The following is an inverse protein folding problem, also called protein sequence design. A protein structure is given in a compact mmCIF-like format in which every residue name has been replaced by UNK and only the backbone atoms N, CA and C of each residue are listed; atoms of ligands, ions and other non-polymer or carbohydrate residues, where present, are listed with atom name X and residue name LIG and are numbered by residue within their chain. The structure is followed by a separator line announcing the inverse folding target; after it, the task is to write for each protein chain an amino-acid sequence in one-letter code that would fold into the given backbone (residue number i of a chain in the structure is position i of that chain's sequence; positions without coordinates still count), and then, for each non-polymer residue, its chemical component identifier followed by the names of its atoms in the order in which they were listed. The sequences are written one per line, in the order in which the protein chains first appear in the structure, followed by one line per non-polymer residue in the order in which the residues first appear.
data_IF_134858421641
#
_entry.id   IF_134858421641
#
_cell.length_a   1.000
_cell.length_b   1.000
_cell.length_c   1.000
_cell.angle_alpha   90.00
_cell.angle_beta   90.00
_cell.angle_gamma   90.00
#
_symmetry.space_group_name_H-M   'P 1'
#
loop_
_entity.id
_entity.type
_entity.pdbx_description
1 polymer ?
#
# COMPACT_ATOMS: atom_id res chain seq x y z
N UNK A 1 0.79 -8.63 13.48
CA UNK A 1 2.58 -8.52 13.48
C UNK A 1 2.73 -10.14 12.79
N UNK A 2 2.02 -10.90 12.85
CA UNK A 2 2.48 -12.29 12.20
C UNK A 2 3.09 -12.26 10.82
N UNK A 3 3.42 -11.04 9.96
CA UNK A 3 3.76 -11.05 9.08
C UNK A 3 4.87 -10.44 9.26
N UNK A 4 5.22 -10.41 9.55
CA UNK A 4 6.72 -9.51 10.25
C UNK A 4 6.95 -8.20 10.33
N UNK A 5 5.37 -7.03 10.09
CA UNK A 5 5.72 -5.68 10.53
C UNK A 5 6.01 -6.25 12.36
N UNK A 6 7.90 -5.36 12.16
CA UNK A 6 7.71 -4.50 14.18
C UNK A 6 7.03 -3.57 14.87
N UNK A 7 6.03 -2.81 13.83
CA UNK A 7 4.67 -2.49 14.50
C UNK A 7 3.90 -2.04 13.98
N UNK A 8 2.65 -2.38 13.98
CA UNK A 8 1.15 -2.01 13.98
C UNK A 8 0.62 -0.65 14.49
N UNK A 9 -0.40 -0.52 13.63
CA UNK A 9 -0.85 1.14 14.16
C UNK A 9 -2.64 0.86 13.89
N UNK A 10 -3.37 0.60 15.02
CA UNK A 10 -5.12 0.85 14.71
C UNK A 10 -5.22 2.20 14.42
N UNK A 11 -5.45 2.72 13.16
CA UNK A 11 -5.92 4.11 12.89
C UNK A 11 -7.03 4.14 13.96
N UNK A 12 -7.69 3.24 13.95
CA UNK A 12 -9.27 3.96 14.58
C UNK A 12 -8.79 4.29 16.09
N UNK A 13 -7.77 4.01 16.54
CA UNK A 13 -7.42 4.27 18.36
C UNK A 13 -6.44 5.48 17.90
N UNK A 14 -5.32 5.62 16.82
CA UNK A 14 -4.22 5.95 16.94
C UNK A 14 -4.10 7.25 15.41
N UNK A 15 -3.93 8.08 15.80
CA UNK A 15 -2.99 9.17 14.46
C UNK A 15 -2.21 8.73 14.31
N UNK A 16 -1.01 8.34 13.70
CA UNK A 16 0.49 7.85 12.79
C UNK A 16 1.06 9.10 12.97
N UNK A 17 0.51 10.14 12.37
CA UNK A 17 0.71 11.51 12.16
C UNK A 17 0.99 12.59 13.47
N UNK A 18 0.70 12.14 14.41
CA UNK A 18 0.74 12.72 15.74
C UNK A 18 1.98 12.31 16.74
N UNK A 19 2.40 11.07 15.88
CA UNK A 19 3.33 10.18 16.63
C UNK A 19 4.84 11.18 17.04
N UNK A 20 5.76 10.76 17.35
CA UNK A 20 7.31 11.21 17.13
C UNK A 20 8.11 10.47 16.37
N UNK A 21 7.72 9.95 16.13
CA UNK A 21 8.44 8.83 14.98
C UNK A 21 8.47 9.39 13.92
N UNK A 22 9.75 8.80 12.96
CA UNK A 22 10.06 9.62 11.89
C UNK A 22 9.88 8.06 11.08
N UNK A 23 9.85 8.36 9.28
CA UNK A 23 10.04 7.90 8.42
C UNK A 23 10.66 8.10 7.05
N UNK A 24 11.44 7.64 6.66
CA UNK A 24 12.02 7.88 5.16
C UNK A 24 11.36 7.63 3.94
N UNK A 25 10.13 6.52 4.57
CA UNK A 25 8.79 6.40 3.34
C UNK A 25 7.83 6.09 4.04
N UNK A 26 6.94 7.12 3.39
CA UNK A 26 5.02 6.58 3.96
C UNK A 26 4.62 6.48 2.44
N UNK A 27 4.18 5.11 2.27
CA UNK A 27 3.45 4.45 1.12
C UNK A 27 2.04 4.98 1.22
N UNK A 28 1.35 5.63 1.02
CA UNK A 28 -0.36 5.81 0.48
C UNK A 28 -1.11 4.96 -0.56
N UNK A 29 -1.15 4.00 -0.35
CA UNK A 29 -2.10 2.83 -1.46
C UNK A 29 -4.07 3.60 -2.10
N UNK A 30 -4.56 3.94 -0.86
CA UNK A 30 -5.59 4.61 -0.70
C UNK A 30 -6.12 6.44 -1.26
N UNK A 31 -4.36 6.93 -1.42
CA UNK A 31 -4.59 8.33 -1.42
C UNK A 31 -5.52 9.10 -0.15
N UNK A 32 -5.71 8.52 1.53
CA UNK A 32 -6.34 8.65 2.30
C UNK A 32 -5.34 9.83 3.75
N UNK A 33 -4.45 10.02 3.09
CA UNK A 33 -3.11 10.84 3.78
C UNK A 33 -3.00 12.17 3.24
N UNK A 34 -2.94 13.46 3.61
CA UNK A 34 -2.58 14.81 3.36
C UNK A 34 -0.61 14.46 3.64
N UNK A 35 0.12 15.25 2.50
CA UNK A 35 1.52 15.45 2.33
C UNK A 35 2.11 15.67 3.68
N UNK A 36 0.58 17.23 3.59
CA UNK A 36 0.85 18.70 5.15
C UNK A 36 0.47 17.60 7.05
N UNK A 37 0.28 16.44 6.54
CA UNK A 37 0.08 15.39 7.86
C UNK A 37 1.11 14.50 8.16
N UNK A 38 1.84 13.95 6.41
CA UNK A 38 3.10 13.74 6.66
C UNK A 38 4.17 14.05 6.73
N UNK A 39 4.03 15.45 6.26
CA UNK A 39 5.12 16.14 6.58
C UNK A 39 5.96 16.15 8.01
N UNK A 40 4.66 15.96 9.32
CA UNK A 40 5.24 16.42 10.40
C UNK A 40 6.07 14.85 10.99
N UNK A 41 6.03 13.56 9.88
CA UNK A 41 6.71 12.42 10.63
C UNK A 41 7.60 11.73 9.66
N UNK A 42 7.58 12.56 8.48
CA UNK A 42 8.43 12.75 7.96
C UNK A 42 10.28 12.65 8.24
N UNK A 43 11.20 12.07 7.91
CA UNK A 43 12.90 12.17 8.20
C UNK A 43 12.95 13.41 6.73
N UNK A 44 14.27 14.25 7.23
CA UNK A 44 14.15 15.24 6.37
C UNK A 44 14.32 15.31 4.73
N UNK A 45 14.91 13.88 4.43
CA UNK A 45 14.68 13.54 3.25
C UNK A 45 14.08 12.35 2.51
N UNK A 46 12.58 12.49 3.67
CA UNK A 46 11.62 11.31 3.56
C UNK A 46 10.57 11.75 2.33
N UNK A 47 9.87 10.62 2.05
CA UNK A 47 9.10 10.66 0.76
C UNK A 47 7.92 10.28 0.97
N UNK A 48 6.60 10.83 0.81
CA UNK A 48 5.52 10.54 0.44
C UNK A 48 5.57 9.84 -1.00
N UNK A 49 5.00 8.42 -1.08
CA UNK A 49 4.25 7.58 -2.31
C UNK A 49 3.20 7.70 -2.49
N UNK A 50 2.38 8.46 -3.36
CA UNK A 50 0.86 7.83 -3.75
C UNK A 50 1.16 6.49 -5.00
N UNK A 51 -0.09 5.02 -4.50
CA UNK A 51 -0.01 4.47 -5.89
C UNK A 51 -1.26 5.12 -6.32
N UNK A 52 -2.33 5.56 -5.45
CA UNK A 52 -3.56 6.23 -6.04
C UNK A 52 -3.48 7.33 -5.88
N UNK A 53 -3.42 8.28 -7.24
CA UNK A 53 -3.06 9.96 -6.84
C UNK A 53 -4.29 10.61 -7.95
N UNK A 54 -4.58 11.57 -7.45
CA UNK A 54 -5.48 12.59 -8.45
C UNK A 54 -4.86 14.32 -9.32
N UNK A 55 -5.13 14.77 -9.82
CA UNK A 55 -4.56 15.68 -10.31
C UNK A 55 -3.32 16.70 -9.24
N UNK A 56 -4.10 17.14 -8.00
CA UNK A 56 -3.73 18.00 -7.17
C UNK A 56 -2.41 17.02 -6.37
N UNK A 57 -1.86 16.03 -6.15
CA UNK A 57 -0.76 15.24 -6.13
C UNK A 57 0.15 15.43 -6.79
N UNK A 58 -0.16 15.38 -8.28
CA UNK A 58 0.51 15.75 -9.07
C UNK A 58 1.20 17.06 -9.13
N UNK A 59 0.56 18.14 -8.79
CA UNK A 59 1.31 19.24 -8.91
C UNK A 59 1.54 19.52 -7.56
N UNK A 60 1.20 18.66 -6.56
CA UNK A 60 2.37 18.77 -5.48
C UNK A 60 3.70 17.86 -5.09
N UNK A 61 4.00 16.83 -6.37
CA UNK A 61 5.10 16.40 -6.76
C UNK A 61 6.15 17.32 -7.56
N UNK A 62 5.29 18.28 -8.11
CA UNK A 62 6.05 18.71 -9.08
C UNK A 62 6.78 20.14 -7.66
N UNK A 63 5.91 20.81 -7.33
CA UNK A 63 6.12 21.78 -6.26
C UNK A 63 7.37 20.72 -4.81
N UNK A 64 6.97 19.81 -4.53
CA UNK A 64 8.07 19.75 -3.47
C UNK A 64 9.31 19.23 -4.29
N UNK A 65 9.27 18.72 -6.22
CA UNK A 65 10.62 18.56 -6.38
C UNK A 65 11.68 19.54 -6.19
N UNK A 66 10.63 20.69 -6.62
CA UNK A 66 12.06 22.20 -6.62
C UNK A 66 12.27 22.46 -5.24
N UNK A 67 10.92 22.58 -4.22
CA UNK A 67 11.15 23.56 -2.76
C UNK A 67 10.87 22.27 -1.56
N UNK A 68 12.12 22.48 -0.90
CA UNK A 68 12.11 21.67 0.63
C UNK A 68 12.94 20.28 0.32
N UNK A 69 13.26 19.60 1.69
CA UNK A 69 13.81 18.51 1.58
C UNK A 69 13.22 17.47 1.01
N UNK A 70 11.66 17.24 1.69
CA UNK A 70 10.46 16.44 1.94
C UNK A 70 9.87 16.15 0.52
N UNK A 71 9.69 15.24 0.07
CA UNK A 71 9.23 14.99 -1.41
C UNK A 71 7.89 14.50 -1.51
N UNK A 72 6.86 14.94 -2.48
CA UNK A 72 5.87 13.70 -2.79
C UNK A 72 6.01 13.09 -4.16
N UNK A 73 5.60 11.91 -3.85
CA UNK A 73 6.16 10.84 -5.61
C UNK A 73 4.46 10.00 -5.77
N UNK A 74 4.22 10.42 -6.94
CA UNK A 74 3.33 9.93 -7.11
C UNK A 74 3.89 8.68 -8.43
N UNK A 75 3.70 7.53 -8.15
CA UNK A 75 4.46 6.45 -8.94
C UNK A 75 3.19 5.45 -9.49
N UNK A 76 3.76 5.63 -11.09
CA UNK A 76 2.37 4.31 -11.93
C UNK A 76 3.11 3.07 -11.76
N UNK A 77 3.40 2.02 -11.56
CA UNK A 77 3.48 0.46 -11.71
C UNK A 77 2.88 -0.31 -12.47
N UNK A 78 2.86 0.24 -13.86
CA UNK A 78 2.57 -0.24 -15.39
C UNK A 78 3.44 -1.75 -15.37
N UNK A 79 2.46 -2.85 -14.82
CA UNK A 79 2.97 -4.22 -14.78
C UNK A 79 4.31 -4.30 -15.86
N UNK A 80 5.44 -5.08 -15.54
CA UNK A 80 6.07 -5.97 -16.64
C UNK A 80 6.54 -7.25 -16.24
N UNK A 81 6.60 -7.98 -17.49
CA UNK A 81 7.21 -9.12 -17.42
C UNK A 81 8.16 -9.53 -16.62
N UNK A 82 9.63 -8.60 -16.30
CA UNK A 82 10.46 -8.52 -15.67
C UNK A 82 9.92 -8.68 -14.38
N UNK A 83 9.58 -7.63 -13.81
CA UNK A 83 8.77 -7.21 -12.16
C UNK A 83 8.00 -8.82 -12.09
N UNK A 84 7.22 -9.20 -13.13
CA UNK A 84 6.66 -10.67 -12.45
C UNK A 84 7.37 -11.96 -12.42
N UNK A 85 8.76 -11.82 -13.16
CA UNK A 85 9.49 -12.88 -13.11
C UNK A 85 10.75 -13.19 -12.19
N UNK A 86 10.88 -11.42 -11.70
CA UNK A 86 11.36 -11.34 -10.19
C UNK A 86 10.04 -11.80 -8.83
N UNK A 87 8.76 -10.99 -8.98
CA UNK A 87 8.10 -11.61 -8.11
C UNK A 87 8.13 -13.27 -8.20
N UNK A 88 8.21 -14.23 -9.05
CA UNK A 88 8.24 -15.69 -9.23
C UNK A 88 8.82 -15.56 -8.47
N UNK A 89 10.15 -15.26 -8.51
CA UNK A 89 11.69 -15.96 -8.12
C UNK A 89 11.53 -16.02 -6.42
N UNK A 90 10.80 -14.62 -6.29
CA UNK A 90 11.16 -14.27 -4.74
C UNK A 90 9.51 -15.12 -3.96
N UNK A 91 8.79 -15.52 -4.44
CA UNK A 91 7.86 -16.76 -4.21
C UNK A 91 8.46 -18.00 -3.84
N UNK A 92 8.95 -18.64 -5.13
CA UNK A 92 9.75 -19.83 -5.57
C UNK A 92 11.07 -19.71 -4.22
N UNK A 93 11.69 -19.36 -3.86
CA UNK A 93 12.35 -18.56 -2.81
C UNK A 93 11.69 -19.01 -1.19
N UNK A 94 10.25 -18.66 -1.21
CA UNK A 94 9.52 -18.43 0.31
C UNK A 94 9.49 -17.28 0.91
N UNK A 95 10.65 -16.59 -0.03
CA UNK A 95 10.43 -14.95 0.66
C UNK A 95 9.39 -14.14 0.69
N UNK A 96 8.68 -14.38 -0.27
CA UNK A 96 7.25 -13.67 -0.52
C UNK A 96 6.47 -15.20 -0.39
N UNK A 97 5.27 -14.79 0.52
CA UNK A 97 4.26 -15.73 0.21
C UNK A 97 2.53 -14.85 0.09
N UNK A 98 1.94 -15.74 -0.30
CA UNK A 98 0.27 -15.15 -0.46
C UNK A 98 -0.05 -15.34 0.92
N UNK A 99 -0.95 -14.22 1.33
CA UNK A 99 -1.68 -14.98 2.62
C UNK A 99 -3.32 -14.58 2.29
N UNK A 100 -3.46 -15.72 2.01
CA UNK A 100 -5.01 -15.82 1.30
C UNK A 100 -6.19 -15.68 2.68
N UNK A 101 -7.06 -14.78 2.42
CA UNK A 101 -8.05 -14.71 2.89
C UNK A 101 -9.30 -15.96 3.24
N UNK A 102 -9.47 -15.80 2.13
CA UNK A 102 -10.90 -16.87 1.85
C UNK A 102 -10.69 -18.02 0.36
N UNK A 103 -11.04 -18.93 0.04
CA UNK A 103 -10.99 -19.71 -1.27
C UNK A 103 -12.85 -19.80 -1.31
N UNK A 104 -13.42 -19.44 -2.85
CA UNK A 104 -14.45 -19.93 -3.16
C UNK A 104 -14.54 -20.83 -4.51
N UNK A 105 -15.72 -21.68 -4.51
CA UNK A 105 -15.34 -22.37 -5.74
C UNK A 105 -16.08 -21.57 -7.14
N UNK A 106 -15.68 -21.74 -8.29
CA UNK A 106 -15.97 -21.21 -9.34
C UNK A 106 -17.69 -20.77 -9.32
N UNK A 107 -18.53 -22.00 -9.13
CA UNK A 107 -19.72 -21.47 -8.88
C UNK A 107 -20.08 -20.38 -7.88
N UNK A 108 -19.65 -19.98 -7.20
CA UNK A 108 -19.90 -19.15 -5.81
C UNK A 108 -19.11 -17.77 -5.90
N UNK A 109 -18.93 -17.94 -7.40
CA UNK A 109 -18.17 -16.36 -7.76
C UNK A 109 -18.27 -14.83 -7.18
N UNK A 110 -20.03 -14.77 -7.65
CA UNK A 110 -21.18 -14.03 -7.14
C UNK A 110 -20.78 -13.67 -5.70
N UNK A 111 -20.67 -14.76 -4.95
CA UNK A 111 -20.88 -14.78 -3.29
C UNK A 111 -19.30 -14.27 -3.09
N UNK A 112 -18.08 -14.96 -3.55
CA UNK A 112 -17.13 -14.35 -3.51
C UNK A 112 -16.88 -12.80 -3.69
N UNK A 113 -17.46 -12.46 -4.86
CA UNK A 113 -17.26 -10.96 -4.78
C UNK A 113 -18.17 -9.82 -3.88
N UNK A 114 -19.45 -10.82 -3.82
CA UNK A 114 -20.18 -9.90 -2.30
C UNK A 114 -19.47 -10.33 -1.06
N UNK A 115 -18.82 -10.90 -0.85
CA UNK A 115 -18.10 -11.02 0.37
C UNK A 115 -16.51 -10.22 0.29
N UNK A 116 -16.19 -9.69 -1.05
CA UNK A 116 -14.63 -8.64 -1.07
C UNK A 116 -15.47 -7.42 -0.96
N UNK A 117 -16.26 -7.14 -1.66
CA UNK A 117 -17.11 -6.07 -1.81
C UNK A 117 -17.50 -5.27 -0.06
N UNK A 118 -18.01 -6.01 0.92
CA UNK A 118 -18.33 -5.96 2.03
C UNK A 118 -17.27 -5.50 2.53
N UNK A 119 -16.05 -5.98 2.36
CA UNK A 119 -14.73 -4.98 3.21
C UNK A 119 -14.14 -5.89 4.44
N UNK A 120 -13.07 -5.65 4.70
CA UNK A 120 -12.29 -6.23 5.85
C UNK A 120 -11.64 -7.39 5.39
N UNK A 121 -11.67 -7.96 4.44
CA UNK A 121 -10.71 -8.66 4.03
C UNK A 121 -9.73 -8.65 4.58
N UNK A 122 -8.65 -9.78 4.84
CA UNK A 122 -7.51 -9.85 5.31
C UNK A 122 -6.12 -10.37 4.33
N UNK A 123 -6.54 -10.32 3.28
CA UNK A 123 -5.71 -10.78 1.69
C UNK A 123 -6.49 -11.10 0.47
N UNK A 124 -5.93 -11.77 -0.45
CA UNK A 124 -6.63 -11.99 -1.58
C UNK A 124 -8.17 -13.04 -1.35
N UNK A 125 -9.12 -13.02 -1.88
CA UNK A 125 -10.25 -13.76 -2.00
C UNK A 125 -10.06 -14.82 -3.63
N UNK A 126 -9.71 -15.76 -3.24
CA UNK A 126 -9.53 -17.23 -4.97
C UNK A 126 -10.38 -17.42 -5.18
N UNK A 127 -10.29 -17.69 -5.97
CA UNK A 127 -12.11 -18.42 -7.11
C UNK A 127 -10.72 -20.12 -7.10
N UNK A 128 -11.53 -21.24 -6.88
CA UNK A 128 -10.78 -22.77 -7.33
C UNK A 128 -11.53 -22.85 -8.44
N UNK A 129 -10.95 -23.16 -9.41
CA UNK A 129 -11.17 -24.13 -10.61
C UNK A 129 -11.02 -25.78 -10.60
N UNK A 130 -12.06 -26.41 -10.33
CA UNK A 130 -11.97 -27.65 -9.96
C UNK A 130 -12.73 -29.11 -10.77
#
# INVERSE_FOLDING_TARGET
KALGADKAIDYRREDFTESSETYDFVLDVLGRVSFSRCKKVLSENGRLQYVSFKMKQLLQMLTTSIAGNKKVVCKLAPGSVEDLKAVKELIEAGEIRAILDKSFPMEQAAEAHRYAEEGGSRGPVVITLT
#
